data_IF_338894100695
#
_entry.id   IF_338894100695
#
_cell.length_a   1.000
_cell.length_b   1.000
_cell.length_c   1.000
_cell.angle_alpha   90.00
_cell.angle_beta   90.00
_cell.angle_gamma   90.00
#
_symmetry.space_group_name_H-M   'P 1'
#
loop_
_entity.id
_entity.type
_entity.pdbx_description
1 polymer ?
#
# COMPACT_ATOMS: atom_id res chain seq x y z
N UNK A 1 -0.78 19.70 -3.27
CA UNK A 1 0.10 18.08 -3.29
C UNK A 1 -1.34 17.66 -1.96
N UNK A 2 -1.35 15.95 -2.27
CA UNK A 2 -2.15 15.25 -1.58
C UNK A 2 -0.81 14.10 -1.33
N UNK A 3 -0.60 14.09 0.18
CA UNK A 3 0.08 13.04 0.44
C UNK A 3 -0.95 11.99 1.45
N UNK A 4 -0.83 10.69 1.08
CA UNK A 4 -1.72 9.72 1.77
C UNK A 4 -0.83 8.13 2.51
N UNK A 5 -1.13 8.31 3.55
CA UNK A 5 -0.51 6.78 4.06
C UNK A 5 -1.46 5.64 4.32
N UNK A 6 -0.82 4.30 3.58
CA UNK A 6 -1.82 3.31 3.20
C UNK A 6 -0.91 2.17 3.66
N UNK A 7 -1.44 1.44 3.71
CA UNK A 7 -1.48 0.29 3.76
C UNK A 7 -2.14 -0.47 3.07
N UNK A 8 -1.11 -1.76 2.30
CA UNK A 8 -1.82 -2.53 1.51
C UNK A 8 -2.78 -3.62 2.09
N UNK A 9 -3.40 -4.29 1.43
CA UNK A 9 -4.12 -5.09 1.99
C UNK A 9 -3.88 -6.81 1.17
N UNK A 10 -4.60 -7.89 2.13
CA UNK A 10 -4.90 -9.06 1.95
C UNK A 10 -6.61 -9.21 1.72
N UNK A 11 -6.89 -9.55 0.76
CA UNK A 11 -8.60 -10.05 0.43
C UNK A 11 -8.51 -10.85 -0.22
N UNK A 12 -9.34 -12.13 0.25
CA UNK A 12 -10.00 -13.08 -0.44
C UNK A 12 -8.90 -13.95 -1.55
N UNK A 13 -7.80 -14.53 -0.47
CA UNK A 13 -6.38 -15.17 -1.82
C UNK A 13 -5.66 -13.82 -2.43
N UNK A 14 -5.87 -12.92 -2.36
CA UNK A 14 -4.76 -12.15 -3.34
C UNK A 14 -3.98 -11.07 -2.18
N UNK A 15 -2.91 -10.35 -2.71
CA UNK A 15 -2.32 -9.34 -2.43
C UNK A 15 -2.97 -8.21 -3.32
N UNK A 16 -3.44 -7.29 -2.31
CA UNK A 16 -3.99 -5.84 -2.79
C UNK A 16 -2.86 -4.61 -2.46
N UNK A 17 -2.21 -4.56 -3.77
CA UNK A 17 -1.23 -2.97 -3.63
C UNK A 17 -2.29 -1.69 -3.41
N UNK A 18 -2.96 -1.58 -2.68
CA UNK A 18 -3.90 -0.56 -2.22
C UNK A 18 -3.83 0.92 -2.33
N UNK A 19 -2.08 1.38 -2.20
CA UNK A 19 -1.74 2.34 -2.46
C UNK A 19 -1.75 2.96 -3.70
N UNK A 20 -1.36 1.65 -4.87
CA UNK A 20 -1.32 1.40 -6.49
C UNK A 20 -2.38 1.92 -6.89
N UNK A 21 -3.22 1.31 -6.29
CA UNK A 21 -5.18 1.52 -7.05
C UNK A 21 -5.57 2.89 -6.51
N UNK A 22 -5.26 3.42 -5.42
CA UNK A 22 -5.73 4.81 -4.82
C UNK A 22 -5.38 5.21 -5.64
N UNK A 23 -4.04 5.86 -6.20
CA UNK A 23 -3.31 6.30 -7.03
C UNK A 23 -3.57 6.62 -8.71
N UNK A 24 -4.09 5.08 -9.18
CA UNK A 24 -4.90 4.91 -10.17
C UNK A 24 -6.21 5.89 -10.08
N UNK A 25 -7.38 5.56 -9.06
CA UNK A 25 -8.41 6.22 -8.75
C UNK A 25 -8.58 7.55 -9.09
N UNK A 26 -7.07 7.98 -8.29
CA UNK A 26 -6.76 9.48 -8.21
C UNK A 26 -6.42 10.22 -9.70
N UNK A 27 -5.70 9.40 -10.47
CA UNK A 27 -5.59 9.81 -12.03
C UNK A 27 -6.72 10.47 -12.52
N UNK A 28 -8.00 9.47 -12.25
CA UNK A 28 -9.23 9.87 -13.19
C UNK A 28 -9.95 10.93 -12.19
N UNK A 29 -9.85 11.60 -10.96
CA UNK A 29 -9.96 12.73 -10.43
C UNK A 29 -8.68 13.58 -10.82
N UNK A 30 -8.02 13.86 -12.03
CA UNK A 30 -7.08 14.52 -12.14
C UNK A 30 -6.12 14.76 -11.39
N UNK A 31 -5.35 13.75 -10.53
CA UNK A 31 -4.60 14.05 -9.85
C UNK A 31 -3.14 13.69 -11.06
N UNK A 32 -1.77 14.05 -10.37
CA UNK A 32 -0.27 13.11 -10.88
C UNK A 32 0.20 12.32 -10.00
N UNK A 33 0.05 10.97 -10.09
CA UNK A 33 0.95 10.36 -9.03
C UNK A 33 2.40 10.64 -9.46
N UNK A 34 3.41 11.19 -8.39
CA UNK A 34 4.26 11.62 -8.13
C UNK A 34 5.23 10.70 -7.76
N UNK A 35 4.66 9.79 -6.99
CA UNK A 35 5.89 8.35 -6.52
C UNK A 35 4.97 7.62 -5.17
N UNK A 36 5.80 7.07 -4.42
CA UNK A 36 5.58 6.29 -3.25
C UNK A 36 6.97 6.30 -2.57
N UNK A 37 6.49 6.22 -1.19
CA UNK A 37 7.63 6.12 0.16
C UNK A 37 7.57 5.10 0.62
N UNK A 38 8.35 3.96 0.77
CA UNK A 38 7.99 3.18 1.99
C UNK A 38 8.21 3.49 3.33
N UNK A 39 7.32 3.15 4.14
CA UNK A 39 7.34 3.35 6.31
C UNK A 39 7.71 2.07 6.10
N UNK A 40 8.73 1.70 6.62
CA UNK A 40 8.82 0.28 7.66
C UNK A 40 9.74 0.79 8.68
N UNK A 41 8.97 1.25 9.70
CA UNK A 41 9.89 1.17 10.88
C UNK A 41 9.86 -0.16 11.94
N UNK A 42 10.85 0.26 13.48
CA UNK A 42 10.91 -1.20 14.44
C UNK A 42 9.89 -2.04 15.29
N UNK A 43 8.55 -0.75 14.88
CA UNK A 43 7.02 -1.56 15.33
C UNK A 43 6.36 -1.64 14.34
N UNK A 44 6.79 -1.55 13.12
CA UNK A 44 5.86 -2.26 11.41
C UNK A 44 6.81 -3.28 11.58
N UNK A 45 7.81 -3.62 11.88
CA UNK A 45 9.00 -4.93 11.61
C UNK A 45 8.71 -5.54 12.67
N UNK A 46 7.60 -6.40 12.48
CA UNK A 46 7.24 -8.19 12.71
C UNK A 46 7.99 -8.79 11.98
N UNK A 47 8.60 -9.63 12.88
CA UNK A 47 9.68 -11.06 12.43
C UNK A 47 8.54 -11.03 10.85
N UNK A 48 8.82 -11.79 9.97
CA UNK A 48 8.27 -12.46 9.09
C UNK A 48 7.85 -13.39 9.64
N UNK A 49 6.86 -13.66 9.63
CA UNK A 49 5.86 -15.05 9.53
C UNK A 49 5.27 -15.32 8.70
N UNK A 50 5.82 -16.00 8.10
CA UNK A 50 4.64 -16.90 6.86
C UNK A 50 3.18 -17.66 7.46
N UNK A 51 2.19 -16.59 8.31
CA UNK A 51 1.14 -16.96 8.35
C UNK A 51 0.30 -17.67 7.08
N UNK A 52 0.68 -19.20 6.99
CA UNK A 52 -0.52 -19.87 6.59
C UNK A 52 -1.96 -19.77 7.13
N UNK A 53 -2.62 -19.01 6.04
CA UNK A 53 -4.03 -18.81 6.16
C UNK A 53 -4.82 -20.14 5.03
N UNK A 54 -5.22 -21.24 6.00
CA UNK A 54 -5.78 -22.31 5.44
C UNK A 54 -4.19 -22.94 4.52
N UNK A 55 -4.11 -23.57 3.52
CA UNK A 55 -3.07 -23.71 2.53
C UNK A 55 -2.57 -22.58 1.81
N UNK A 56 -2.89 -21.15 1.99
CA UNK A 56 -2.31 -20.15 1.04
C UNK A 56 -1.09 -19.19 1.75
N UNK A 57 0.04 -19.03 1.38
CA UNK A 57 0.73 -18.32 2.19
C UNK A 57 0.50 -16.43 2.30
N UNK A 58 0.25 -16.12 3.01
CA UNK A 58 0.18 -14.89 3.12
C UNK A 58 1.28 -13.64 3.37
N UNK A 59 1.87 -13.32 2.75
CA UNK A 59 2.93 -12.33 3.25
C UNK A 59 2.27 -11.48 4.32
N UNK A 60 3.27 -11.53 5.59
CA UNK A 60 2.72 -10.38 6.26
C UNK A 60 2.93 -8.40 5.92
N UNK A 61 2.55 -8.07 5.83
CA UNK A 61 2.39 -6.41 5.34
C UNK A 61 3.23 -5.63 6.60
N UNK A 62 4.16 -5.82 6.46
CA UNK A 62 5.03 -4.87 7.91
C UNK A 62 5.36 -3.80 7.42
N UNK A 63 4.84 -2.99 6.28
CA UNK A 63 5.10 -1.40 5.49
C UNK A 63 3.95 -0.92 5.67
N UNK A 64 4.16 0.58 5.09
CA UNK A 64 2.93 1.76 4.71
C UNK A 64 3.33 1.65 3.65
N UNK A 65 2.35 2.39 2.84
CA UNK A 65 2.84 2.95 1.51
C UNK A 65 2.33 4.77 1.76
N UNK A 66 3.71 5.50 1.56
CA UNK A 66 3.14 7.28 1.70
C UNK A 66 3.07 7.34 0.34
N UNK A 67 1.69 7.83 -0.32
CA UNK A 67 1.20 8.20 -1.59
C UNK A 67 1.54 9.36 -1.87
N UNK A 68 1.93 9.84 -2.85
CA UNK A 68 2.52 11.34 -2.99
C UNK A 68 1.69 11.75 -4.51
N UNK A 69 0.83 12.60 -4.66
CA UNK A 69 -0.08 12.99 -5.42
C UNK A 69 0.10 14.94 -5.94
N UNK A 70 -0.04 14.94 -6.42
CA UNK A 70 -0.12 16.39 -7.30
C UNK A 70 -1.34 16.53 -8.14
N UNK A 71 -2.13 17.75 -7.27
CA UNK A 71 -3.23 18.09 -8.10
C UNK A 71 -2.86 18.51 -9.87
N UNK A 72 -3.51 17.82 -10.86
CA UNK A 72 -3.41 18.56 -12.64
C UNK A 72 -3.70 20.19 -12.02
N UNK A 73 -3.14 20.94 -12.96
CA UNK A 73 -3.52 22.50 -13.10
C UNK A 73 -4.39 22.64 -13.74
#
# INVERSE_FOLDING_TARGET
YLVLIIGDRYKNGEYIPLGVRVADVMRTAGFLFKGIKIWSNKVTQRPLKPYAVLSSFVPNITHQNIVILKKKD
#
